data_IF_460491536506
#
_entry.id   IF_460491536506
#
_cell.length_a   1.000
_cell.length_b   1.000
_cell.length_c   1.000
_cell.angle_alpha   90.00
_cell.angle_beta   90.00
_cell.angle_gamma   90.00
#
_symmetry.space_group_name_H-M   'P 1'
#
loop_
_entity.id
_entity.type
_entity.pdbx_description
1 polymer ?
#
# COMPACT_ATOMS: atom_id res chain seq x y z
N UNK A 1 -0.43 21.66 -37.26
CA UNK A 1 -1.54 21.98 -38.03
C UNK A 1 -1.83 20.47 -38.73
N UNK A 2 -0.91 19.98 -39.24
CA UNK A 2 -1.54 18.33 -39.97
C UNK A 2 -2.76 17.56 -38.93
N UNK A 3 -2.32 17.56 -37.77
CA UNK A 3 -2.97 16.76 -36.52
C UNK A 3 -4.27 17.12 -36.48
N UNK A 4 -4.60 18.66 -36.35
CA UNK A 4 -5.44 19.48 -36.08
C UNK A 4 -6.75 18.69 -36.83
N UNK A 5 -6.39 19.15 -38.22
CA UNK A 5 -7.12 18.93 -39.54
C UNK A 5 -7.47 17.46 -39.98
N UNK A 6 -6.78 16.57 -39.38
CA UNK A 6 -7.13 14.78 -39.19
C UNK A 6 -7.97 14.68 -38.45
N UNK A 7 -7.73 15.03 -37.20
CA UNK A 7 -8.83 15.16 -36.63
C UNK A 7 -9.99 15.86 -36.40
N UNK A 8 -10.06 17.18 -37.10
CA UNK A 8 -11.57 18.00 -37.46
C UNK A 8 -11.49 19.01 -36.68
N UNK A 9 -10.92 18.93 -35.94
CA UNK A 9 -10.43 20.57 -34.72
C UNK A 9 -9.40 21.28 -35.05
N UNK A 10 -10.38 22.27 -34.95
CA UNK A 10 -9.22 24.04 -34.96
C UNK A 10 -7.82 23.66 -33.70
N UNK A 11 -7.03 23.80 -34.28
CA UNK A 11 -5.64 23.87 -33.74
C UNK A 11 -5.24 24.36 -32.07
N UNK A 12 -5.85 25.52 -31.99
CA UNK A 12 -6.07 25.98 -30.71
C UNK A 12 -6.98 25.00 -29.65
N UNK A 13 -7.50 24.10 -29.88
CA UNK A 13 -8.32 23.18 -28.97
C UNK A 13 -7.31 22.11 -29.08
N UNK A 14 -6.03 21.45 -29.44
CA UNK A 14 -5.62 20.96 -29.17
C UNK A 14 -4.34 21.44 -28.49
N UNK A 15 -4.33 22.70 -28.32
CA UNK A 15 -3.41 23.45 -27.36
C UNK A 15 -4.25 24.03 -26.05
N UNK A 16 -5.35 23.91 -26.24
CA UNK A 16 -6.27 24.46 -25.02
C UNK A 16 -6.66 23.65 -24.06
N UNK A 17 -5.56 22.89 -23.31
CA UNK A 17 -6.33 22.14 -22.05
C UNK A 17 -6.91 23.13 -21.33
N UNK A 18 -8.06 23.03 -21.15
CA UNK A 18 -9.01 23.82 -20.36
C UNK A 18 -8.69 23.31 -19.10
N UNK A 19 -8.02 23.85 -17.92
CA UNK A 19 -7.66 23.14 -16.58
C UNK A 19 -9.33 22.47 -16.44
N UNK A 20 -9.44 21.16 -15.91
CA UNK A 20 -10.30 20.69 -15.67
C UNK A 20 -10.57 20.99 -14.06
N UNK A 21 -12.10 21.03 -13.77
CA UNK A 21 -12.49 21.53 -12.73
C UNK A 21 -11.61 20.45 -11.76
N UNK A 22 -10.99 21.21 -10.46
CA UNK A 22 -10.05 20.16 -9.72
C UNK A 22 -10.80 19.43 -8.59
N UNK A 23 -12.05 19.08 -8.25
CA UNK A 23 -13.18 18.73 -8.26
C UNK A 23 -13.78 17.10 -9.36
N UNK A 24 -13.83 17.36 -10.59
CA UNK A 24 -14.01 16.06 -11.37
C UNK A 24 -12.33 15.29 -11.74
N UNK A 25 -10.89 16.37 -11.25
CA UNK A 25 -10.16 15.40 -11.28
C UNK A 25 -9.81 14.46 -10.11
N UNK A 26 -10.72 14.91 -9.21
CA UNK A 26 -10.51 14.48 -7.92
C UNK A 26 -11.36 12.76 -7.46
N UNK A 27 -12.45 13.23 -8.41
CA UNK A 27 -13.60 11.92 -7.85
C UNK A 27 -13.16 10.29 -8.50
N UNK A 28 -12.01 10.28 -8.95
CA UNK A 28 -11.33 9.00 -9.65
C UNK A 28 -10.07 8.86 -9.03
N UNK A 29 -9.74 9.98 -8.41
CA UNK A 29 -8.20 9.78 -7.81
C UNK A 29 -8.17 8.42 -6.88
N UNK A 30 -8.53 7.34 -6.23
CA UNK A 30 -8.62 6.04 -6.05
C UNK A 30 -7.98 5.47 -6.83
N UNK A 31 -6.67 4.94 -6.47
CA UNK A 31 -6.18 3.75 -7.52
C UNK A 31 -7.27 2.64 -7.82
N UNK A 32 -7.65 1.94 -8.86
CA UNK A 32 -8.15 0.72 -9.00
C UNK A 32 -8.09 -0.05 -7.87
N UNK A 33 -6.90 -0.64 -7.29
CA UNK A 33 -6.36 -1.39 -6.44
C UNK A 33 -7.73 -1.28 -4.95
N UNK A 34 -7.51 0.06 -4.31
CA UNK A 34 -8.61 0.38 -3.36
C UNK A 34 -9.67 0.86 -3.46
N UNK A 35 -10.41 1.21 -4.57
CA UNK A 35 -11.62 1.05 -4.90
C UNK A 35 -12.86 -0.09 -3.83
N UNK A 36 -13.90 0.60 -2.93
CA UNK A 36 -14.71 -0.61 -2.66
C UNK A 36 -14.09 -1.42 -1.80
N UNK A 37 -13.07 -1.20 -1.22
CA UNK A 37 -11.95 -1.67 0.03
C UNK A 37 -11.71 -1.32 1.13
N UNK A 38 -12.94 -2.11 2.25
CA UNK A 38 -12.83 -1.30 3.51
C UNK A 38 -11.54 -1.64 4.48
N UNK A 39 -11.33 -3.51 3.65
CA UNK A 39 -10.16 -4.27 4.53
C UNK A 39 -9.19 -4.41 3.53
N UNK A 40 -7.91 -4.67 4.10
CA UNK A 40 -6.68 -5.22 3.51
C UNK A 40 -6.25 -6.55 4.49
N UNK A 41 -5.73 -7.26 3.52
CA UNK A 41 -5.16 -8.75 4.24
C UNK A 41 -3.47 -8.48 3.91
N UNK A 42 -2.47 -8.20 5.26
CA UNK A 42 -1.19 -7.94 5.44
C UNK A 42 -0.09 -9.35 5.39
N UNK A 43 0.90 -9.31 4.71
CA UNK A 43 1.75 -10.48 4.53
C UNK A 43 3.44 -10.09 4.34
N UNK A 44 3.83 -10.60 5.24
CA UNK A 44 5.62 -9.96 5.82
C UNK A 44 6.14 -11.69 6.32
N UNK A 45 7.66 -11.98 5.79
CA UNK A 45 7.85 -12.95 6.27
C UNK A 45 9.27 -11.94 7.20
N UNK A 46 9.52 -12.57 8.75
CA UNK A 46 9.78 -12.25 9.60
C UNK A 46 11.27 -12.75 9.58
N UNK A 47 12.22 -12.31 9.12
CA UNK A 47 13.35 -13.06 8.88
C UNK A 47 14.26 -13.72 10.49
N UNK A 48 14.12 -13.02 11.12
CA UNK A 48 14.70 -12.89 12.50
C UNK A 48 14.13 -14.10 13.25
N UNK A 49 13.02 -14.41 13.57
CA UNK A 49 12.02 -15.20 14.08
C UNK A 49 11.46 -16.36 13.13
N UNK A 50 11.90 -16.62 11.75
CA UNK A 50 11.43 -17.19 10.51
C UNK A 50 9.75 -17.70 10.87
N UNK A 51 9.48 -17.04 11.00
CA UNK A 51 7.86 -16.75 10.92
C UNK A 51 6.96 -16.27 9.55
N UNK A 52 5.89 -16.20 9.17
CA UNK A 52 5.06 -15.29 8.56
C UNK A 52 4.50 -14.39 9.96
N UNK A 53 4.29 -13.07 9.42
CA UNK A 53 3.23 -12.38 10.20
C UNK A 53 1.81 -11.60 9.51
N UNK A 54 1.03 -12.05 10.02
CA UNK A 54 -0.12 -11.98 9.53
C UNK A 54 -0.58 -10.16 9.63
N UNK A 55 -0.96 -9.33 9.62
CA UNK A 55 -1.67 -8.60 9.60
C UNK A 55 -3.01 -7.90 8.81
N UNK A 56 -3.58 -7.13 9.56
CA UNK A 56 -5.07 -6.69 8.64
C UNK A 56 -4.71 -4.81 8.95
N UNK A 57 -5.11 -4.37 7.63
CA UNK A 57 -5.55 -3.12 7.59
C UNK A 57 -7.13 -2.49 7.57
N UNK A 58 -7.99 -2.03 8.58
CA UNK A 58 -9.26 -1.34 8.16
C UNK A 58 -8.85 -0.16 7.87
N UNK A 59 -9.82 0.05 6.16
CA UNK A 59 -9.85 1.29 6.04
C UNK A 59 -10.69 1.85 6.51
N UNK A 60 -10.64 3.58 7.45
CA UNK A 60 -11.98 3.49 7.99
C UNK A 60 -12.16 5.24 7.22
N UNK A 61 -12.51 5.80 8.08
CA UNK A 61 -13.12 7.39 7.34
C UNK A 61 -12.20 8.11 6.52
N UNK A 62 -12.80 9.06 5.31
CA UNK A 62 -11.86 9.38 4.48
C UNK A 62 -11.84 10.93 4.85
N UNK A 63 -10.55 10.93 5.12
CA UNK A 63 -10.11 12.56 5.88
C UNK A 63 -9.63 13.56 5.09
N UNK A 64 -9.57 13.34 3.70
CA UNK A 64 -9.20 14.23 2.74
C UNK A 64 -9.32 13.78 1.20
N UNK A 65 -9.35 14.96 -0.25
CA UNK A 65 -9.49 14.09 -1.40
C UNK A 65 -9.03 12.98 -1.91
N UNK A 66 -7.60 12.67 -1.03
CA UNK A 66 -6.95 11.17 -1.16
C UNK A 66 -6.27 10.58 0.17
N UNK A 67 -7.03 10.69 1.02
CA UNK A 67 -6.34 10.38 2.54
C UNK A 67 -7.51 9.25 3.40
N UNK A 68 -7.64 8.80 3.77
CA UNK A 68 -8.14 7.64 4.78
C UNK A 68 -7.50 7.76 5.98
N UNK A 69 -8.22 7.39 6.75
CA UNK A 69 -7.59 6.89 8.01
C UNK A 69 -7.89 5.68 8.09
N UNK A 70 -6.74 4.83 8.70
CA UNK A 70 -6.60 3.37 8.85
C UNK A 70 -5.78 2.96 10.46
N UNK A 71 -6.72 1.95 10.38
CA UNK A 71 -5.98 1.13 11.61
C UNK A 71 -5.55 -0.36 11.01
N UNK A 72 -3.99 -0.45 11.29
CA UNK A 72 -2.98 -1.75 10.74
C UNK A 72 -3.16 -2.20 12.50
N UNK A 73 -3.64 -3.68 12.27
CA UNK A 73 -3.09 -4.81 13.58
C UNK A 73 -2.50 -6.08 12.85
N UNK A 74 -1.18 -5.83 14.07
CA UNK A 74 0.05 -6.71 13.35
C UNK A 74 -0.05 -7.51 14.43
N UNK A 75 0.82 -9.50 13.68
CA UNK A 75 1.09 -10.30 14.29
C UNK A 75 -0.23 -10.69 15.02
N UNK A 76 -1.12 -11.43 14.73
CA UNK A 76 -2.41 -11.93 15.07
C UNK A 76 -2.22 -13.28 15.14
N UNK A 77 -3.21 -14.09 15.36
CA UNK A 77 -3.36 -15.90 15.53
C UNK A 77 -4.40 -16.05 14.44
N UNK A 78 -5.58 -15.70 14.64
CA UNK A 78 -6.95 -15.89 13.95
C UNK A 78 -7.57 -14.67 13.72
N UNK A 79 -7.71 -14.98 12.63
CA UNK A 79 -8.65 -13.87 11.40
C UNK A 79 -10.26 -13.19 12.45
N UNK A 80 -10.58 -13.97 12.52
CA UNK A 80 -11.95 -13.90 13.54
C UNK A 80 -11.71 -12.96 14.52
N UNK A 81 -10.47 -13.02 14.74
CA UNK A 81 -10.13 -11.98 16.30
C UNK A 81 -8.71 -11.29 16.28
N UNK A 82 -8.82 -10.84 14.73
CA UNK A 82 -7.39 -10.23 14.26
C UNK A 82 -7.16 -8.97 15.34
N UNK A 83 -8.04 -8.51 16.34
CA UNK A 83 -7.89 -7.46 16.60
C UNK A 83 -7.43 -7.80 18.16
N UNK A 84 -7.32 -8.49 18.45
CA UNK A 84 -6.62 -9.32 19.75
C UNK A 84 -4.65 -9.63 18.96
N UNK A 85 -4.23 -8.82 18.62
CA UNK A 85 -2.88 -8.38 18.02
C UNK A 85 -1.51 -8.37 18.91
N UNK A 86 -0.29 -8.89 18.54
CA UNK A 86 0.78 -8.37 19.09
C UNK A 86 0.54 -6.42 19.03
N UNK A 87 0.32 -5.79 17.68
CA UNK A 87 0.53 -4.46 17.34
C UNK A 87 -0.60 -4.00 17.17
N UNK A 88 -0.95 -2.63 17.40
CA UNK A 88 -1.73 -2.03 16.82
C UNK A 88 -1.09 -0.52 16.33
N UNK A 89 -1.55 -0.38 14.97
CA UNK A 89 -0.82 1.07 14.75
C UNK A 89 -2.07 1.77 13.99
N UNK A 90 -2.02 3.52 14.26
CA UNK A 90 -3.20 4.01 13.47
C UNK A 90 -2.49 5.13 12.80
N UNK A 91 -3.26 5.10 11.87
CA UNK A 91 -2.22 6.42 10.74
C UNK A 91 -3.08 6.60 9.69
N UNK A 92 -2.54 7.11 8.52
CA UNK A 92 -3.17 7.36 7.66
C UNK A 92 -2.76 6.67 6.07
N UNK A 93 -2.98 6.65 5.00
CA UNK A 93 -3.23 5.84 3.88
C UNK A 93 -3.38 7.17 2.88
N UNK A 94 -2.21 7.41 2.24
CA UNK A 94 -2.87 8.59 0.92
C UNK A 94 -2.31 8.04 -0.27
N UNK A 95 -3.15 8.58 -1.39
CA UNK A 95 -2.99 7.82 -2.56
C UNK A 95 -2.30 9.48 -3.18
N UNK A 96 -1.37 9.04 -4.27
CA UNK A 96 -0.59 9.50 -5.23
C UNK A 96 -0.85 9.44 -6.63
N UNK A 97 -0.41 10.05 -7.54
CA UNK A 97 -0.36 9.04 -8.81
C UNK A 97 0.61 8.24 -9.05
N UNK A 98 1.61 8.28 -8.60
CA UNK A 98 2.70 6.95 -8.94
C UNK A 98 2.77 6.01 -7.61
N UNK A 99 2.18 6.35 -6.51
CA UNK A 99 2.14 5.29 -5.24
C UNK A 99 1.42 5.88 -4.16
N UNK A 100 0.81 4.93 -3.45
CA UNK A 100 0.08 5.11 -2.25
C UNK A 100 0.79 4.97 -1.15
N UNK A 101 1.24 5.40 0.34
CA UNK A 101 1.83 5.44 0.81
C UNK A 101 0.66 5.20 2.80
N UNK A 102 0.83 4.50 3.27
CA UNK A 102 0.66 4.28 4.71
C UNK A 102 1.44 4.70 5.40
N UNK A 103 1.11 6.00 6.18
CA UNK A 103 2.01 6.15 7.25
C UNK A 103 1.67 5.72 9.01
N UNK A 104 1.67 5.29 9.90
CA UNK A 104 0.80 4.69 11.14
C UNK A 104 1.87 5.26 11.88
N UNK A 105 1.69 5.04 13.04
CA UNK A 105 1.93 4.81 14.84
C UNK A 105 1.65 4.17 15.60
N UNK A 106 2.58 3.23 16.39
CA UNK A 106 2.14 2.53 16.90
C UNK A 106 1.51 3.08 18.02
N UNK A 107 0.45 2.08 19.03
CA UNK A 107 -0.59 2.57 19.82
C UNK A 107 -0.41 2.56 21.34
N UNK A 108 1.13 2.20 21.61
CA UNK A 108 1.17 1.90 22.55
C UNK A 108 2.91 2.34 22.85
N UNK A 109 3.58 3.03 21.42
CA UNK A 109 5.05 3.07 21.43
C UNK A 109 4.96 4.18 20.79
N UNK A 110 4.69 6.16 20.94
CA UNK A 110 4.83 6.68 19.72
C UNK A 110 6.30 6.57 18.72
N UNK A 111 7.17 5.63 19.63
CA UNK A 111 8.62 6.50 18.63
C UNK A 111 8.40 4.93 17.17
N UNK A 112 7.61 3.88 17.84
CA UNK A 112 7.66 3.28 16.63
C UNK A 112 6.39 3.59 15.43
N UNK A 113 7.20 3.88 14.19
CA UNK A 113 6.64 4.38 13.19
C UNK A 113 6.62 2.93 11.96
N UNK A 114 5.78 2.63 11.39
CA UNK A 114 5.63 1.86 10.43
C UNK A 114 5.30 2.60 9.03
N UNK A 115 6.03 2.75 8.16
CA UNK A 115 5.69 3.42 6.77
C UNK A 115 5.19 2.21 5.61
N UNK A 116 4.79 1.85 4.99
CA UNK A 116 4.24 1.06 3.62
C UNK A 116 4.40 2.13 2.46
N UNK A 117 4.90 1.42 1.73
CA UNK A 117 4.75 2.18 -0.08
C UNK A 117 4.10 1.44 -0.92
N UNK A 118 3.58 1.31 -1.44
CA UNK A 118 2.61 0.62 -2.69
C UNK A 118 2.67 1.07 -3.90
N UNK A 119 3.13 0.94 -5.02
CA UNK A 119 3.22 1.31 -6.26
C UNK A 119 1.75 1.37 -6.98
N UNK A 120 1.32 3.00 -7.46
CA UNK A 120 -0.36 3.06 -8.22
C UNK A 120 -0.55 1.87 -8.90
N UNK A 121 -1.73 1.32 -8.98
CA UNK A 121 -2.22 0.22 -10.39
C UNK A 121 -3.37 0.69 -10.85
N UNK A 122 -3.32 0.78 -11.90
CA UNK A 122 -4.53 1.24 -12.59
C UNK A 122 -5.41 -0.06 -12.85
N UNK A 123 -4.84 -1.49 -13.00
CA UNK A 123 -5.16 -2.05 -13.01
C UNK A 123 -6.37 -2.81 -11.53
N UNK A 124 -7.31 -3.32 -12.08
CA UNK A 124 -8.29 -3.92 -10.68
C UNK A 124 -7.13 -5.33 -10.59
N UNK A 125 -6.28 -5.26 -9.54
CA UNK A 125 -5.67 -6.39 -8.86
C UNK A 125 -6.43 -7.21 -7.81
N UNK A 126 -6.22 -8.36 -7.30
CA UNK A 126 -7.03 -8.99 -6.01
C UNK A 126 -5.58 -8.47 -5.09
N UNK A 127 -4.30 -8.51 -5.79
CA UNK A 127 -2.98 -8.47 -4.89
C UNK A 127 -1.84 -7.53 -5.10
N UNK A 128 -1.10 -7.29 -3.90
CA UNK A 128 -0.23 -6.20 -4.67
C UNK A 128 0.96 -6.52 -4.01
N UNK A 129 1.87 -6.22 -4.43
CA UNK A 129 3.42 -6.36 -3.80
C UNK A 129 3.91 -4.86 -3.00
N UNK A 130 4.46 -4.64 -2.16
CA UNK A 130 5.16 -3.33 -1.23
C UNK A 130 6.46 -3.58 -0.42
N UNK A 131 6.32 -2.22 0.04
CA UNK A 131 8.16 -2.18 0.48
C UNK A 131 7.36 -1.67 1.75
N UNK A 132 7.41 -2.41 3.02
CA UNK A 132 7.39 -1.76 4.35
C UNK A 132 9.02 -1.17 4.64
N UNK A 133 8.55 -0.29 6.32
CA UNK A 133 9.49 0.38 6.47
C UNK A 133 9.17 0.48 7.98
N UNK A 134 10.27 0.27 8.84
CA UNK A 134 10.31 0.66 10.11
C UNK A 134 11.15 0.47 11.50
N UNK A 135 10.99 0.39 12.47
CA UNK A 135 11.80 0.09 13.75
C UNK A 135 11.60 -0.99 14.21
N UNK A 136 12.94 -1.89 13.95
CA UNK A 136 13.04 -3.43 15.10
C UNK A 136 12.91 -3.38 16.35
N UNK A 137 12.18 -3.55 17.12
CA UNK A 137 12.31 -3.49 18.84
C UNK A 137 13.49 -4.42 19.26
N UNK A 138 13.76 -4.98 18.52
CA UNK A 138 14.52 -6.10 19.41
C UNK A 138 15.94 -7.05 18.70
N UNK A 139 17.14 -6.73 18.03
CA UNK A 139 17.32 -5.42 18.29
C UNK A 139 16.88 -3.49 18.02
N UNK A 140 17.04 -2.55 18.43
CA UNK A 140 16.29 -1.41 17.83
C UNK A 140 17.32 -1.19 16.49
N UNK A 141 17.01 -1.18 15.66
CA UNK A 141 17.34 -0.94 14.45
C UNK A 141 16.09 -0.58 13.39
N UNK A 142 16.58 0.31 12.44
CA UNK A 142 15.70 0.74 10.61
C UNK A 142 15.54 -1.18 10.34
N UNK A 143 14.89 -1.35 9.90
CA UNK A 143 14.09 -2.24 9.16
C UNK A 143 13.89 -2.11 7.69
N UNK A 144 13.25 -2.66 6.73
CA UNK A 144 12.78 -2.81 5.52
C UNK A 144 11.92 -4.32 5.47
N UNK A 145 10.88 -4.66 4.78
CA UNK A 145 10.11 -5.89 4.89
C UNK A 145 9.37 -5.41 3.38
N UNK A 146 9.44 -6.80 2.72
CA UNK A 146 9.22 -7.31 1.04
C UNK A 146 7.34 -7.61 1.97
N UNK A 147 6.55 -6.56 1.58
CA UNK A 147 5.02 -6.72 1.78
C UNK A 147 4.29 -6.92 0.66
N UNK A 148 3.48 -8.11 0.83
CA UNK A 148 2.32 -8.61 -0.07
C UNK A 148 0.68 -8.15 0.79
N UNK A 149 0.43 -7.53 -0.33
CA UNK A 149 -1.39 -7.05 0.15
C UNK A 149 -2.33 -7.46 -0.51
N UNK A 150 -3.71 -8.27 0.13
CA UNK A 150 -4.40 -8.88 -0.56
C UNK A 150 -6.14 -8.68 -0.22
N UNK A 151 -6.77 -8.10 -0.96
CA UNK A 151 -8.33 -8.35 -0.83
C UNK A 151 -8.96 -9.53 0.04
N UNK A 152 -8.56 -10.35 0.00
CA UNK A 152 -8.53 -12.03 0.33
C UNK A 152 -7.67 -12.28 1.07
N UNK A 153 -8.18 -13.21 2.13
CA UNK A 153 -7.08 -13.96 3.05
C UNK A 153 -6.46 -14.99 1.53
N UNK A 154 -5.15 -15.21 2.21
CA UNK A 154 -4.65 -16.33 1.64
C UNK A 154 -4.04 -17.86 2.36
N UNK A 155 -3.86 -18.36 1.45
CA UNK A 155 -3.55 -19.41 1.91
C UNK A 155 -2.12 -19.87 2.18
N UNK A 156 -1.44 -19.86 3.45
CA UNK A 156 -0.25 -20.01 3.39
C UNK A 156 0.16 -21.29 3.29
N UNK A 157 0.40 -21.79 1.91
CA UNK A 157 1.07 -22.66 0.97
C UNK A 157 2.95 -22.11 1.33
N UNK A 158 3.80 -23.71 1.43
CA UNK A 158 4.97 -23.18 1.05
C UNK A 158 6.01 -22.53 -0.05
N UNK A 159 4.73 -22.12 -0.90
CA UNK A 159 5.51 -21.86 -1.92
C UNK A 159 5.22 -19.96 -1.69
N UNK A 160 4.25 -19.92 -1.14
CA UNK A 160 3.87 -18.66 -1.03
C UNK A 160 4.41 -17.97 0.28
N UNK A 161 5.05 -18.76 1.20
CA UNK A 161 5.98 -18.39 2.36
C UNK A 161 7.59 -17.89 2.19
N UNK A 162 8.02 -18.82 0.19
CA UNK A 162 9.25 -18.42 -0.13
C UNK A 162 8.89 -17.34 -0.66
N UNK A 163 7.85 -16.92 -1.21
CA UNK A 163 8.16 -15.82 -2.16
C UNK A 163 8.04 -14.17 -1.48
N UNK A 164 7.35 -14.46 -0.10
CA UNK A 164 7.35 -13.16 1.29
C UNK A 164 8.94 -13.47 1.56
N UNK A 165 9.96 -13.92 1.33
CA UNK A 165 11.30 -14.22 1.96
C UNK A 165 11.85 -13.26 0.69
N UNK A 166 12.98 -12.34 0.91
CA UNK A 166 13.34 -11.64 -0.03
C UNK A 166 14.55 -12.38 -0.41
N UNK A 167 14.54 -12.62 -1.67
CA UNK A 167 15.20 -12.97 -2.52
C UNK A 167 16.65 -12.64 -2.83
N UNK A 168 18.05 -13.11 -3.20
CA UNK A 168 19.04 -12.48 -4.21
C UNK A 168 18.52 -11.41 -5.33
N UNK A 169 17.49 -11.72 -5.92
CA UNK A 169 17.01 -11.10 -7.14
C UNK A 169 16.54 -9.49 -6.46
N UNK A 170 15.71 -9.87 -5.60
CA UNK A 170 15.14 -8.59 -5.13
C UNK A 170 16.40 -7.63 -4.34
N UNK A 171 17.38 -8.05 -3.65
CA UNK A 171 18.67 -7.30 -3.48
C UNK A 171 19.22 -6.72 -4.34
N UNK A 172 19.64 -7.52 -5.82
CA UNK A 172 19.86 -7.18 -6.70
C UNK A 172 19.26 -5.89 -7.04
N UNK A 173 18.11 -5.88 -7.11
CA UNK A 173 17.34 -5.02 -7.81
C UNK A 173 17.32 -3.41 -7.17
N UNK A 174 17.61 -3.48 -5.75
CA UNK A 174 17.50 -2.66 -4.82
C UNK A 174 18.95 -2.30 -4.86
N UNK A 175 20.00 -2.87 -5.37
CA UNK A 175 21.45 -2.29 -5.60
C UNK A 175 21.65 -1.45 -7.51
N UNK A 176 20.80 -1.20 -7.88
CA UNK A 176 20.75 -0.68 -9.25
C UNK A 176 20.40 0.36 -9.42
N UNK A 177 19.82 1.03 -8.54
CA UNK A 177 19.28 2.46 -8.09
C UNK A 177 19.96 3.17 -7.14
#
# INVERSE_FOLDING_TARGET
YEVAAALGVPPEKLLYCAPLPVEDLMADSVPAFFRGVDRLYMYYFDGRNNSLVRSVIDIRAKTGANAYDIALYMNFQDYQQYRNCENTYLGTLSHYDALSNIVTHNQDTEMDVYLLCLPASYLNAGTKWGLGFGISCRPIMPTSTKVFLSKSIQPETPEFLQDLRISREDVQLLKRY
#
